data_IF_612734904006
#
_entry.id   IF_612734904006
#
_cell.length_a   1.000
_cell.length_b   1.000
_cell.length_c   1.000
_cell.angle_alpha   90.00
_cell.angle_beta   90.00
_cell.angle_gamma   90.00
#
_symmetry.space_group_name_H-M   'P 1'
#
loop_
_entity.id
_entity.type
_entity.pdbx_description
1 polymer ?
#
# COMPACT_ATOMS: atom_id res chain seq x y z
N UNK A 1 -13.94 -23.25 31.60
CA UNK A 1 -14.38 -21.82 31.89
C UNK A 1 -13.83 -20.69 31.92
N UNK A 2 -12.33 -20.28 32.53
CA UNK A 2 -11.14 -19.66 32.52
C UNK A 2 -10.91 -19.41 30.76
N UNK A 3 -10.73 -20.56 29.91
CA UNK A 3 -10.24 -19.85 29.03
C UNK A 3 -10.87 -19.41 27.33
N UNK A 4 -12.69 -20.25 28.05
CA UNK A 4 -13.59 -19.59 26.78
C UNK A 4 -13.57 -18.30 26.85
N UNK A 5 -13.43 -17.88 28.48
CA UNK A 5 -13.79 -16.40 29.03
C UNK A 5 -12.73 -15.52 28.23
N UNK A 6 -11.27 -16.03 27.88
CA UNK A 6 -10.19 -15.36 27.66
C UNK A 6 -10.12 -14.82 26.30
N UNK A 7 -10.91 -16.35 25.53
CA UNK A 7 -11.26 -16.33 24.03
C UNK A 7 -11.74 -15.41 23.81
N UNK A 8 -13.26 -15.38 24.76
CA UNK A 8 -14.61 -14.35 24.57
C UNK A 8 -13.74 -12.82 24.31
N UNK A 9 -13.26 -12.65 25.82
CA UNK A 9 -12.81 -11.07 25.90
C UNK A 9 -11.67 -10.51 24.90
N UNK A 10 -10.75 -11.30 24.56
CA UNK A 10 -9.82 -11.47 22.96
C UNK A 10 -10.56 -11.19 22.11
N UNK A 11 -11.87 -11.81 21.87
CA UNK A 11 -12.59 -11.66 20.70
C UNK A 11 -13.43 -10.12 20.32
N UNK A 12 -13.77 -9.82 21.90
CA UNK A 12 -14.62 -8.66 22.16
C UNK A 12 -13.45 -7.55 22.25
N UNK A 13 -12.20 -7.55 22.49
CA UNK A 13 -11.38 -6.46 22.25
C UNK A 13 -10.85 -6.36 20.39
N UNK A 14 -11.01 -7.51 20.38
CA UNK A 14 -10.34 -7.37 18.72
C UNK A 14 -11.38 -6.97 17.68
N UNK A 15 -12.61 -7.24 18.06
CA UNK A 15 -13.90 -5.94 17.96
C UNK A 15 -14.01 -4.79 18.05
N UNK A 16 -13.70 -4.57 19.36
CA UNK A 16 -13.55 -3.01 20.02
C UNK A 16 -12.60 -2.16 18.82
N UNK A 17 -11.43 -3.16 18.79
CA UNK A 17 -10.23 -2.67 17.61
C UNK A 17 -11.06 -2.14 15.78
N UNK A 18 -11.82 -3.16 16.04
CA UNK A 18 -12.29 -2.92 14.71
C UNK A 18 -13.87 -2.09 14.55
N UNK A 19 -14.25 -1.67 15.72
CA UNK A 19 -15.39 -0.45 15.79
C UNK A 19 -14.93 0.43 15.44
N UNK A 20 -13.69 0.66 16.45
CA UNK A 20 -12.92 2.00 16.56
C UNK A 20 -12.24 2.58 14.93
N UNK A 21 -11.84 1.79 14.04
CA UNK A 21 -11.51 2.09 12.58
C UNK A 21 -12.01 1.85 11.21
N UNK A 22 -12.55 2.45 10.82
CA UNK A 22 -12.89 2.43 9.25
C UNK A 22 -11.58 1.99 8.44
N UNK A 23 -11.00 1.12 8.44
CA UNK A 23 -9.51 0.53 7.30
C UNK A 23 -10.32 0.85 6.27
N UNK A 24 -9.84 2.00 5.75
CA UNK A 24 -9.84 2.27 3.89
C UNK A 24 -8.95 1.44 3.31
N UNK A 25 -9.24 0.56 2.08
CA UNK A 25 -8.14 -0.19 1.51
C UNK A 25 -8.01 0.55 0.03
N UNK A 26 -6.74 0.43 -0.38
CA UNK A 26 -6.26 0.63 -1.28
C UNK A 26 -6.30 -0.16 -2.28
N UNK A 27 -5.65 -0.53 -3.76
CA UNK A 27 -5.59 -1.17 -4.88
C UNK A 27 -5.90 -2.36 -4.59
N UNK A 28 -4.89 -2.32 -4.11
CA UNK A 28 -4.95 -3.96 -3.84
C UNK A 28 -4.44 -4.01 -1.88
N UNK A 29 -5.62 -5.51 -1.61
CA UNK A 29 -5.54 -5.17 0.01
C UNK A 29 -3.73 -6.11 0.58
N UNK A 30 -3.62 -5.96 1.88
CA UNK A 30 -2.06 -5.74 1.89
C UNK A 30 -1.26 -7.44 1.76
N UNK A 31 -2.27 -8.54 1.49
CA UNK A 31 -1.59 -9.55 1.23
C UNK A 31 -1.12 -10.15 -0.40
N UNK A 32 -1.56 -9.14 -1.11
CA UNK A 32 -1.47 -8.52 -2.29
C UNK A 32 -0.18 -7.85 -2.74
N UNK A 33 0.00 -6.56 -1.91
CA UNK A 33 1.15 -6.06 -1.90
C UNK A 33 2.16 -7.05 -1.32
N UNK A 34 2.33 -7.83 -0.55
CA UNK A 34 3.05 -8.58 -0.11
C UNK A 34 3.59 -9.82 -1.13
N UNK A 35 2.46 -10.07 -1.66
CA UNK A 35 2.86 -11.19 -3.15
C UNK A 35 3.46 -10.99 -4.00
N UNK A 36 3.29 -9.49 -4.32
CA UNK A 36 4.23 -8.64 -5.04
C UNK A 36 5.22 -8.45 -5.14
N UNK A 37 6.41 -8.21 -3.57
CA UNK A 37 7.02 -8.39 -3.08
C UNK A 37 8.05 -10.16 -3.20
N UNK A 38 6.76 -10.81 -2.69
CA UNK A 38 7.27 -12.42 -2.99
C UNK A 38 7.29 -12.64 -4.46
N UNK A 39 6.71 -12.37 -5.41
CA UNK A 39 6.56 -12.97 -6.48
C UNK A 39 8.15 -12.22 -7.56
N UNK A 40 8.32 -11.14 -6.95
CA UNK A 40 9.51 -10.40 -7.51
C UNK A 40 10.72 -10.97 -6.64
N UNK A 41 10.94 -11.44 -5.58
CA UNK A 41 11.89 -11.63 -4.48
C UNK A 41 13.37 -12.57 -5.15
N UNK A 42 13.08 -13.67 -5.45
CA UNK A 42 13.89 -14.32 -5.61
C UNK A 42 14.85 -14.46 -7.00
N UNK A 43 13.96 -13.69 -8.33
CA UNK A 43 14.10 -13.50 -9.73
C UNK A 43 14.89 -12.01 -9.99
N UNK A 44 14.52 -10.70 -8.85
CA UNK A 44 15.42 -9.80 -9.19
C UNK A 44 15.59 -8.99 -8.01
N UNK A 45 14.45 -9.08 -6.77
CA UNK A 45 15.00 -7.71 -6.08
C UNK A 45 16.30 -8.43 -4.63
N UNK A 46 16.33 -9.88 -4.57
CA UNK A 46 17.13 -10.58 -4.24
C UNK A 46 19.12 -10.37 -4.94
N UNK A 47 18.87 -10.81 -6.01
CA UNK A 47 20.03 -10.48 -7.17
C UNK A 47 20.09 -8.61 -7.13
N UNK A 48 19.21 -7.87 -7.13
CA UNK A 48 19.58 -7.09 -7.28
C UNK A 48 20.08 -6.02 -6.28
N UNK A 49 19.91 -6.55 -4.71
CA UNK A 49 20.38 -6.50 -3.28
C UNK A 49 21.92 -7.12 -3.15
N UNK A 50 21.88 -7.93 -4.20
CA UNK A 50 23.44 -8.85 -3.91
C UNK A 50 24.30 -7.61 -5.08
N UNK A 51 23.79 -7.55 -5.78
CA UNK A 51 24.45 -6.86 -7.08
C UNK A 51 24.94 -4.86 -5.67
N UNK A 52 23.96 -4.80 -5.39
CA UNK A 52 24.58 -3.52 -4.82
C UNK A 52 25.33 -3.57 -3.16
N UNK A 53 24.86 -4.94 -2.91
CA UNK A 53 25.62 -4.84 -1.38
C UNK A 53 26.23 -6.59 -1.47
N UNK A 54 27.51 -6.19 -1.90
CA UNK A 54 28.36 -7.44 -2.33
C UNK A 54 28.97 -8.11 -1.17
N UNK A 55 28.81 -9.49 -0.71
CA UNK A 55 28.70 -9.81 0.72
C UNK A 55 27.32 -9.73 1.61
N UNK A 56 26.35 -9.44 1.14
CA UNK A 56 25.51 -9.37 2.47
C UNK A 56 24.71 -11.01 2.27
N UNK A 57 24.96 -11.41 4.14
CA UNK A 57 24.14 -12.92 4.16
C UNK A 57 22.87 -12.86 4.06
N UNK A 58 22.77 -14.64 4.01
CA UNK A 58 21.33 -14.76 3.93
C UNK A 58 20.53 -14.31 4.89
N UNK A 59 20.71 -14.02 6.33
CA UNK A 59 20.28 -13.33 7.51
C UNK A 59 20.06 -12.22 7.48
N UNK A 60 20.78 -11.36 6.54
CA UNK A 60 20.68 -9.81 6.57
C UNK A 60 19.94 -9.84 5.24
N UNK A 61 19.65 -10.61 4.42
CA UNK A 61 18.32 -10.39 2.95
C UNK A 61 17.48 -11.09 3.38
N UNK A 62 17.04 -12.27 4.65
CA UNK A 62 16.16 -12.12 5.13
C UNK A 62 15.40 -10.80 6.17
N UNK A 63 16.32 -10.00 6.83
CA UNK A 63 16.08 -8.98 7.43
C UNK A 63 15.50 -7.98 6.45
N UNK A 64 16.22 -7.65 5.13
CA UNK A 64 15.90 -6.94 3.98
C UNK A 64 14.59 -7.11 3.48
N UNK A 65 14.08 -8.47 3.42
CA UNK A 65 13.05 -9.00 2.95
C UNK A 65 11.66 -8.21 3.83
N UNK A 66 11.66 -8.25 5.35
CA UNK A 66 11.20 -7.99 6.66
C UNK A 66 11.02 -6.32 6.00
N UNK A 67 11.86 -5.49 5.72
CA UNK A 67 12.10 -4.02 5.24
C UNK A 67 11.00 -4.29 3.38
N UNK A 68 10.80 -4.85 2.96
CA UNK A 68 10.95 -4.37 1.65
C UNK A 68 9.10 -4.84 1.99
N UNK A 69 8.25 -5.61 2.66
CA UNK A 69 6.92 -5.36 3.58
C UNK A 69 6.72 -4.69 4.25
N UNK A 70 7.87 -3.91 4.55
CA UNK A 70 6.87 -2.86 5.83
C UNK A 70 7.12 -1.56 4.44
N UNK A 71 7.86 -1.87 3.32
CA UNK A 71 7.86 -0.74 1.91
C UNK A 71 7.04 -0.75 1.39
N UNK A 72 6.09 -2.04 1.25
CA UNK A 72 4.65 -2.33 0.03
C UNK A 72 3.98 -2.13 0.89
N UNK A 73 3.75 -1.56 2.03
CA UNK A 73 2.57 -0.95 2.88
C UNK A 73 2.76 0.30 3.57
N UNK A 74 3.71 1.40 3.55
CA UNK A 74 4.14 2.31 4.02
C UNK A 74 2.93 3.73 3.62
N UNK A 75 2.76 3.58 2.54
CA UNK A 75 1.79 4.58 1.66
C UNK A 75 0.47 4.54 2.75
N UNK A 76 -0.43 3.38 3.34
CA UNK A 76 -1.07 2.83 3.95
C UNK A 76 -1.07 3.09 5.10
N UNK A 77 0.19 3.14 5.82
CA UNK A 77 0.33 3.48 7.37
C UNK A 77 -0.44 4.48 7.98
N UNK A 78 -1.17 5.23 7.06
CA UNK A 78 -2.07 6.88 7.38
C UNK A 78 -3.83 5.91 8.02
N UNK A 79 -4.18 5.15 7.16
CA UNK A 79 -5.51 4.30 7.15
C UNK A 79 -5.63 3.63 8.23
N UNK A 80 -4.51 2.62 9.09
CA UNK A 80 -4.81 2.03 10.14
C UNK A 80 -4.56 2.82 11.55
N UNK A 81 -5.27 1.79 12.37
CA UNK A 81 -5.32 2.65 13.61
C UNK A 81 -4.20 2.94 14.11
N UNK A 82 -4.45 4.31 15.03
CA UNK A 82 -3.61 5.49 15.71
C UNK A 82 -2.94 5.94 14.51
N UNK A 83 -2.75 5.78 12.94
CA UNK A 83 -2.67 6.25 12.16
C UNK A 83 -3.59 7.40 11.58
N UNK A 84 -2.91 8.54 11.12
CA UNK A 84 -3.39 9.73 10.58
C UNK A 84 -3.71 9.38 8.95
N UNK A 85 -5.15 9.56 9.07
CA UNK A 85 -5.32 9.63 6.75
C UNK A 85 -4.50 10.09 6.10
N UNK A 86 -4.22 11.94 6.19
CA UNK A 86 -3.74 12.94 5.54
C UNK A 86 -2.11 12.37 5.27
N UNK A 87 -1.31 11.16 6.13
CA UNK A 87 -0.36 10.87 5.90
C UNK A 87 -0.31 9.76 4.57
N UNK A 88 -1.31 8.77 4.30
CA UNK A 88 -1.58 8.29 3.52
C UNK A 88 -2.14 9.54 2.33
N UNK A 89 -2.50 9.89 2.61
CA UNK A 89 -3.57 11.11 1.47
C UNK A 89 -2.65 11.99 0.85
N UNK A 90 -1.33 12.42 1.28
CA UNK A 90 0.10 12.36 1.20
C UNK A 90 0.58 11.91 -0.58
N UNK A 91 1.28 10.32 0.08
CA UNK A 91 1.73 9.08 -0.72
C UNK A 91 1.12 8.55 -1.41
N UNK A 92 -0.49 8.96 -1.83
CA UNK A 92 -1.24 8.72 -2.83
C UNK A 92 -1.23 9.30 -3.67
N UNK A 93 -1.55 10.88 -3.27
CA UNK A 93 -1.92 12.15 -4.36
C UNK A 93 -1.34 13.01 -4.21
N UNK A 94 -0.45 13.01 -3.72
CA UNK A 94 0.56 14.54 -4.06
C UNK A 94 2.66 14.19 -3.74
N UNK A 95 3.32 14.20 -4.97
CA UNK A 95 4.33 14.18 -5.18
C UNK A 95 4.63 12.89 -4.83
N UNK A 96 3.70 11.74 -5.23
CA UNK A 96 3.71 10.26 -5.39
C UNK A 96 5.34 9.50 -5.92
N UNK A 97 5.34 9.87 -7.22
CA UNK A 97 6.75 9.32 -7.60
C UNK A 97 7.41 9.95 -6.73
N UNK A 98 7.18 11.32 -7.04
CA UNK A 98 8.98 11.90 -5.71
C UNK A 98 9.31 11.41 -4.61
N UNK A 99 8.26 11.09 -3.80
CA UNK A 99 8.75 10.31 -2.59
C UNK A 99 9.40 9.20 -2.73
N UNK A 100 8.83 8.18 -3.56
CA UNK A 100 9.79 6.72 -4.12
C UNK A 100 10.75 7.02 -4.75
N UNK A 101 11.03 8.37 -5.34
CA UNK A 101 12.52 8.53 -5.89
C UNK A 101 13.54 9.22 -4.84
N UNK A 102 12.55 9.78 -4.08
CA UNK A 102 13.34 10.04 -2.50
C UNK A 102 13.86 9.07 -1.88
N UNK A 103 13.20 7.60 -1.73
CA UNK A 103 13.95 6.92 -1.17
C UNK A 103 14.79 6.09 -1.50
N UNK A 104 14.91 5.69 -2.98
CA UNK A 104 15.92 5.29 -3.91
C UNK A 104 17.47 6.39 -3.94
N UNK A 105 16.76 7.53 -3.74
CA UNK A 105 18.12 8.47 -4.26
C UNK A 105 19.25 8.58 -2.69
N UNK A 106 18.34 8.61 -1.62
CA UNK A 106 18.99 8.70 -0.38
C UNK A 106 19.21 7.14 0.60
N UNK A 107 18.98 6.00 0.30
CA UNK A 107 19.18 4.78 0.79
C UNK A 107 20.42 4.44 0.86
N UNK A 108 21.06 3.96 1.66
CA UNK A 108 22.31 3.90 2.13
C UNK A 108 22.60 2.49 2.99
N UNK A 109 21.38 2.00 3.28
CA UNK A 109 21.69 0.62 4.03
C UNK A 109 20.99 -0.51 2.87
N UNK A 110 21.39 -1.58 3.05
CA UNK A 110 20.82 -2.83 2.05
C UNK A 110 18.85 -2.92 2.68
N UNK A 111 18.83 -2.35 4.03
CA UNK A 111 17.74 -2.19 4.29
C UNK A 111 16.68 -0.92 3.82
N UNK A 112 17.44 0.09 4.45
CA UNK A 112 16.71 1.17 3.15
C UNK A 112 16.48 1.16 1.89
N UNK A 113 17.51 0.48 1.17
CA UNK A 113 17.38 0.38 -0.25
C UNK A 113 16.20 -0.62 -0.95
N UNK A 114 16.12 -2.00 0.80
CA UNK A 114 14.66 -2.94 0.19
C UNK A 114 13.42 -2.36 0.82
N UNK A 115 13.19 -1.36 2.14
CA UNK A 115 12.37 -0.27 1.79
C UNK A 115 11.86 0.29 0.67
N UNK A 116 12.55 0.73 -0.24
CA UNK A 116 12.52 1.62 -1.04
C UNK A 116 11.76 0.66 -2.38
N UNK A 117 12.73 -0.92 -2.38
CA UNK A 117 12.39 -1.23 -3.20
C UNK A 117 10.34 -1.65 -2.88
N UNK A 118 9.74 -1.91 -1.61
CA UNK A 118 8.72 -2.48 -1.45
C UNK A 118 7.65 -1.07 -1.89
N UNK A 119 8.16 -0.25 -1.52
CA UNK A 119 7.46 1.20 -1.86
C UNK A 119 7.50 1.75 -3.11
N UNK A 120 8.17 1.15 -3.62
CA UNK A 120 8.25 1.06 -5.64
C UNK A 120 7.22 0.01 -5.94
N UNK A 121 7.06 -1.04 -5.24
CA UNK A 121 5.96 -2.24 -5.75
C UNK A 121 4.61 -1.75 -4.91
N UNK A 122 4.26 -0.79 -4.06
CA UNK A 122 3.14 -0.42 -3.85
C UNK A 122 2.77 0.72 -4.67
N UNK A 123 3.45 1.10 -5.31
CA UNK A 123 3.14 2.50 -6.09
C UNK A 123 2.67 1.74 -7.54
N UNK A 124 3.46 1.05 -8.13
CA UNK A 124 3.02 0.31 -9.21
C UNK A 124 1.91 -0.37 -9.03
N UNK A 125 1.90 -1.22 -7.63
CA UNK A 125 0.29 -2.22 -7.59
C UNK A 125 -0.92 -1.28 -7.58
N UNK A 126 -0.72 -0.05 -7.06
CA UNK A 126 -1.97 0.90 -6.66
C UNK A 126 -2.33 0.94 -8.05
N UNK A 127 -1.24 1.87 -9.22
CA UNK A 127 -1.63 2.93 -9.75
C UNK A 127 -2.08 1.68 -10.80
N UNK A 128 -1.32 0.65 -10.93
CA UNK A 128 -1.88 -0.67 -12.00
C UNK A 128 -3.36 -0.98 -11.86
N UNK A 129 -3.58 -1.80 -10.00
CA UNK A 129 -4.26 -2.24 -9.50
C UNK A 129 -5.70 -1.69 -9.42
N UNK A 130 -5.63 -0.70 -9.41
CA UNK A 130 -7.19 0.62 -9.36
C UNK A 130 -7.61 0.53 -11.06
N UNK A 131 -6.39 0.71 -11.93
CA UNK A 131 -7.08 0.98 -13.62
C UNK A 131 -7.18 0.04 -13.73
N UNK A 132 -7.19 -1.06 -13.74
CA UNK A 132 -6.82 -2.42 -14.39
C UNK A 132 -8.19 -3.54 -13.85
N UNK A 133 -8.20 -3.25 -12.65
CA UNK A 133 -8.44 -4.53 -11.46
C UNK A 133 -9.62 -4.10 -10.68
N UNK A 134 -9.32 -2.84 -9.82
CA UNK A 134 -10.40 -2.72 -8.79
C UNK A 134 -11.11 -1.81 -8.93
N UNK A 135 -10.92 -0.93 -9.65
CA UNK A 135 -12.25 0.06 -10.41
C UNK A 135 -13.61 -0.62 -11.35
N UNK A 136 -13.12 -1.60 -12.04
CA UNK A 136 -13.80 -2.27 -13.11
C UNK A 136 -14.38 -3.29 -12.09
N UNK A 137 -13.43 -4.00 -11.56
CA UNK A 137 -14.09 -5.17 -10.65
C UNK A 137 -15.45 -4.72 -9.97
N UNK A 138 -15.40 -3.50 -8.71
CA UNK A 138 -15.83 -2.86 -8.27
C UNK A 138 -17.26 -2.57 -8.75
N UNK A 139 -17.15 -2.01 -9.78
CA UNK A 139 -18.43 -1.98 -11.13
C UNK A 139 -19.36 -3.16 -11.22
N UNK A 140 -18.72 -4.01 -11.71
CA UNK A 140 -18.96 -5.34 -12.15
C UNK A 140 -19.87 -6.27 -10.39
N UNK A 141 -19.10 -6.10 -9.71
CA UNK A 141 -19.63 -6.64 -8.53
C UNK A 141 -20.99 -5.68 -7.69
N UNK A 142 -20.92 -4.34 -7.77
CA UNK A 142 -21.67 -3.65 -7.55
C UNK A 142 -21.90 -3.11 -8.13
N UNK A 143 -23.70 -3.72 -8.94
CA UNK A 143 -23.97 -2.58 -10.41
C UNK A 143 -24.83 -1.80 -9.86
N UNK A 144 -25.41 -1.27 -8.74
CA UNK A 144 -26.15 -0.17 -8.40
C UNK A 144 -24.81 1.11 -8.15
N UNK A 145 -23.67 0.35 -7.68
CA UNK A 145 -22.44 1.51 -8.35
C UNK A 145 -22.25 1.92 -9.46
N UNK A 146 -22.60 0.97 -10.33
CA UNK A 146 -21.78 1.17 -12.01
C UNK A 146 -23.28 1.83 -12.32
N UNK A 147 -23.88 1.94 -12.05
CA UNK A 147 -25.47 2.55 -12.45
C UNK A 147 -25.24 4.01 -12.45
N UNK A 148 -24.87 4.32 -11.26
CA UNK A 148 -24.57 5.71 -10.57
C UNK A 148 -23.61 6.56 -11.01
N UNK A 149 -22.34 5.82 -11.46
CA UNK A 149 -21.02 6.26 -11.38
C UNK A 149 -20.29 5.85 -12.68
N UNK A 150 -20.83 4.89 -13.25
CA UNK A 150 -20.05 4.23 -14.46
C UNK A 150 -19.18 3.31 -14.47
N UNK A 151 -19.19 2.53 -15.24
CA UNK A 151 -18.29 0.93 -14.72
C UNK A 151 -17.44 1.20 -14.49
N UNK A 152 -16.35 1.76 -14.36
CA UNK A 152 -14.77 1.80 -13.62
C UNK A 152 -14.98 3.18 -11.97
N UNK A 153 -15.86 2.05 -11.32
CA UNK A 153 -16.37 3.38 -9.46
C UNK A 153 -14.75 3.33 -9.22
N UNK A 154 -14.45 4.60 -8.69
CA UNK A 154 -13.03 4.49 -7.89
C UNK A 154 -13.31 5.07 -6.24
N UNK A 155 -12.32 4.51 -5.77
CA UNK A 155 -12.74 5.17 -4.36
C UNK A 155 -13.07 6.26 -3.83
N UNK A 156 -12.92 6.97 -3.77
CA UNK A 156 -13.60 8.60 -3.63
C UNK A 156 -15.03 8.18 -4.01
N UNK A 157 -15.47 7.50 -5.21
CA UNK A 157 -16.98 7.46 -5.48
C UNK A 157 -17.61 6.25 -4.72
N UNK A 158 -16.97 4.94 -3.88
CA UNK A 158 -17.46 4.46 -2.95
C UNK A 158 -16.54 3.27 -2.46
N UNK A 159 -15.51 4.16 -0.80
CA UNK A 159 -14.73 3.25 -0.11
C UNK A 159 -14.73 2.03 0.18
N UNK A 160 -16.46 2.00 0.57
CA UNK A 160 -16.93 0.23 0.85
C UNK A 160 -17.16 -0.57 -0.03
N UNK A 161 -17.42 0.10 -1.41
CA UNK A 161 -17.09 -1.12 -2.06
C UNK A 161 -15.79 -1.71 -2.77
N UNK A 162 -14.56 -0.38 -2.83
CA UNK A 162 -13.69 -0.96 -2.96
C UNK A 162 -12.94 -2.08 -2.10
N UNK A 163 -13.23 -1.34 -0.96
CA UNK A 163 -12.64 -2.18 0.08
C UNK A 163 -12.82 -3.89 0.41
N UNK A 164 -14.49 -4.13 0.03
CA UNK A 164 -14.73 -4.82 0.00
C UNK A 164 -14.40 -6.04 -1.07
N UNK A 165 -14.32 -5.48 -2.41
CA UNK A 165 -13.80 -6.01 -4.04
C UNK A 165 -12.36 -6.60 -3.37
N UNK A 166 -11.38 -5.54 -2.92
CA UNK A 166 -9.83 -5.75 -2.73
C UNK A 166 -9.69 -6.57 -1.77
N UNK A 167 -10.06 -6.96 -0.65
CA UNK A 167 -10.49 -7.95 0.50
C UNK A 167 -11.19 -9.45 0.15
N UNK A 168 -12.35 -9.59 -0.64
CA UNK A 168 -12.68 -10.48 -1.80
C UNK A 168 -11.70 -11.07 -2.20
N UNK A 169 -10.78 -10.63 -2.59
CA UNK A 169 -9.20 -11.02 -3.81
C UNK A 169 -8.48 -11.69 -2.74
N UNK A 170 -8.08 -10.84 -1.74
CA UNK A 170 -7.16 -11.39 -1.21
C UNK A 170 -7.62 -12.79 -0.41
N UNK A 171 -8.87 -12.84 0.17
CA UNK A 171 -9.63 -14.10 0.76
C UNK A 171 -9.92 -15.15 -0.41
N UNK A 172 -10.37 -14.96 -2.06
CA UNK A 172 -10.38 -16.00 -2.69
C UNK A 172 -8.44 -16.47 -3.20
N UNK A 173 -7.61 -15.78 -2.82
CA UNK A 173 -6.15 -16.16 -3.45
C UNK A 173 -5.36 -16.92 -2.13
N UNK A 174 -6.20 -16.75 -0.85
CA UNK A 174 -5.72 -17.26 0.29
C UNK A 174 -6.50 -18.71 0.16
N UNK A 175 -7.46 -18.75 -0.01
CA UNK A 175 -7.99 -20.25 -0.58
C UNK A 175 -7.40 -21.21 -1.01
N UNK A 176 -6.77 -20.38 -2.57
CA UNK A 176 -5.45 -20.75 -3.37
C UNK A 176 -4.32 -21.17 -2.84
N UNK A 177 -3.76 -20.76 -1.75
CA UNK A 177 -2.45 -20.66 -1.23
C UNK A 177 -1.54 -20.52 -1.64
N UNK A 178 -2.07 -19.00 -2.22
CA UNK A 178 -0.98 -17.83 -3.43
C UNK A 178 -0.09 -16.93 -2.81
N UNK A 179 -0.30 -16.83 -1.57
CA UNK A 179 0.31 -15.87 -0.37
C UNK A 179 1.03 -16.54 0.59
N UNK A 180 2.36 -15.96 0.86
CA UNK A 180 3.13 -16.73 1.90
C UNK A 180 2.60 -16.91 3.01
N UNK A 181 3.22 -18.30 3.50
CA UNK A 181 2.32 -18.89 4.48
C UNK A 181 2.30 -18.03 5.73
N UNK A 182 1.48 -18.24 6.76
CA UNK A 182 1.45 -16.93 8.11
C UNK A 182 2.77 -17.51 8.92
N UNK A 183 3.15 -18.87 8.70
CA UNK A 183 4.43 -18.88 9.49
C UNK A 183 6.06 -17.86 8.94
N UNK A 184 5.78 -17.64 7.76
CA UNK A 184 6.70 -16.87 7.29
C UNK A 184 6.80 -15.62 7.49
N UNK A 185 5.69 -15.37 7.64
CA UNK A 185 4.94 -13.42 7.74
C UNK A 185 5.60 -13.50 9.70
N UNK A 186 5.25 -14.38 10.22
CA UNK A 186 5.76 -14.17 11.65
C UNK A 186 7.13 -14.17 11.56
N UNK A 187 7.95 -14.98 10.87
CA UNK A 187 9.09 -14.99 10.68
C UNK A 187 9.99 -14.11 10.39
N UNK A 188 10.19 -13.28 9.66
CA UNK A 188 10.18 -12.35 8.53
C UNK A 188 9.93 -11.16 9.58
N UNK A 189 8.60 -11.00 10.01
CA UNK A 189 7.70 -9.86 10.12
C UNK A 189 7.77 -8.04 9.59
N UNK A 190 7.50 -7.25 10.09
CA UNK A 190 7.62 -5.86 9.42
C UNK A 190 8.28 -4.91 10.16
N UNK A 191 9.55 -4.53 9.46
CA UNK A 191 10.61 -3.45 10.07
C UNK A 191 11.00 -2.07 9.38
N UNK A 192 10.29 -0.83 9.77
CA UNK A 192 10.37 0.67 9.36
C UNK A 192 11.91 1.02 9.44
N UNK A 193 12.48 1.96 8.80
CA UNK A 193 13.71 2.91 8.93
C UNK A 193 13.04 4.13 9.46
N UNK A 194 13.22 3.95 10.65
CA UNK A 194 12.03 5.26 10.75
C UNK A 194 12.51 7.20 10.98
N UNK A 195 14.24 6.93 11.08
CA UNK A 195 14.75 8.08 10.67
C UNK A 195 14.83 8.66 9.27
N UNK A 196 14.80 7.41 8.46
CA UNK A 196 14.80 7.59 6.76
C UNK A 196 13.45 7.85 6.24
N UNK A 197 12.35 7.29 6.99
CA UNK A 197 11.26 7.65 6.60
C UNK A 197 10.77 9.15 6.90
N UNK A 198 11.28 9.80 8.42
CA UNK A 198 10.96 10.92 8.75
C UNK A 198 11.89 11.48 7.75
N UNK A 199 12.77 11.71 7.22
CA UNK A 199 13.70 12.92 6.29
C UNK A 199 12.58 12.87 5.23
N UNK A 200 12.69 11.22 4.41
CA UNK A 200 11.62 11.56 3.62
C UNK A 200 10.80 12.08 3.62
N UNK A 201 10.02 12.19 4.74
CA UNK A 201 8.71 12.96 5.02
C UNK A 201 8.76 14.91 4.51
N UNK A 202 10.23 14.97 5.57
CA UNK A 202 10.96 16.32 5.81
C UNK A 202 11.11 17.21 3.81
N UNK A 203 11.85 15.93 3.57
CA UNK A 203 12.03 16.39 2.65
C UNK A 203 11.09 16.46 0.91
N UNK A 204 9.77 15.33 1.21
CA UNK A 204 9.01 15.57 -0.07
C UNK A 204 7.90 16.36 0.60
N UNK A 205 7.51 16.34 1.69
CA UNK A 205 6.19 17.58 1.77
C UNK A 205 6.15 18.20 3.09
N UNK A 206 7.26 18.46 3.48
CA UNK A 206 7.90 19.67 3.80
C UNK A 206 7.19 19.23 5.66
N UNK A 207 7.19 18.48 6.00
CA UNK A 207 6.56 17.78 6.85
C UNK A 207 7.23 16.98 7.96
N UNK A 208 7.92 16.99 9.30
CA UNK A 208 7.92 16.08 9.97
C UNK A 208 7.09 15.16 9.91
N UNK A 209 7.17 13.85 10.34
CA UNK A 209 5.85 12.32 10.40
C UNK A 209 5.29 12.55 11.11
N UNK A 210 6.06 13.23 12.31
CA UNK A 210 4.76 13.29 13.77
C UNK A 210 3.85 14.09 13.47
N UNK A 211 3.94 15.24 12.44
CA UNK A 211 2.53 16.13 12.38
C UNK A 211 1.84 15.35 11.14
N UNK A 212 2.01 14.11 10.69
CA UNK A 212 1.53 13.77 9.33
C UNK A 212 1.06 12.30 10.04
N UNK A 213 1.40 11.54 10.77
CA UNK A 213 1.17 10.21 11.01
C UNK A 213 0.59 10.04 12.68
N UNK A 214 1.52 11.17 13.56
CA UNK A 214 1.21 11.24 14.81
C UNK A 214 2.01 10.16 15.25
N UNK A 215 1.49 9.63 16.74
CA UNK A 215 2.61 8.48 17.35
C UNK A 215 2.76 7.39 16.53
N UNK A 216 3.89 7.43 15.56
CA UNK A 216 4.22 6.82 14.52
C UNK A 216 4.64 5.44 15.30
N UNK A 217 5.42 5.01 16.51
CA UNK A 217 4.94 3.57 17.29
C UNK A 217 3.62 3.05 17.18
N UNK A 218 2.46 3.60 17.83
CA UNK A 218 1.61 2.95 17.59
C UNK A 218 0.79 2.28 16.81
N UNK A 219 1.17 3.36 15.80
CA UNK A 219 0.64 3.36 13.99
C UNK A 219 1.56 1.93 13.54
N UNK A 220 2.81 1.91 13.41
CA UNK A 220 3.75 0.93 13.11
C UNK A 220 3.11 -0.22 13.55
N UNK A 221 2.66 -0.33 15.48
CA UNK A 221 2.30 -1.87 15.77
C UNK A 221 1.00 -2.36 15.50
N UNK A 222 0.03 -1.23 15.33
CA UNK A 222 -1.19 -1.45 14.86
C UNK A 222 -0.79 -2.14 13.54
N UNK A 223 -0.41 -1.62 12.25
CA UNK A 223 -0.42 -1.97 10.84
C UNK A 223 -0.02 -2.92 11.36
N UNK A 224 1.73 -3.82 12.23
CA UNK A 224 1.90 -4.51 12.05
C UNK A 224 1.25 -5.98 12.36
N UNK A 225 0.02 -5.12 13.44
CA UNK A 225 -0.75 -6.50 14.40
C UNK A 225 -1.94 -6.63 13.01
N UNK A 226 -2.18 -5.73 12.58
CA UNK A 226 -2.95 -5.90 11.59
C UNK A 226 -2.75 -7.00 10.50
N UNK A 227 -1.85 -6.59 9.89
CA UNK A 227 -1.02 -7.16 8.62
C UNK A 227 -0.87 -8.73 9.14
N UNK A 228 0.03 -9.09 10.41
CA UNK A 228 0.05 -10.67 10.40
C UNK A 228 -0.87 -11.13 11.51
N UNK A 229 -1.76 -10.42 12.34
CA UNK A 229 -2.12 -11.11 13.22
C UNK A 229 -3.94 -11.36 12.25
N UNK A 230 -4.47 -9.90 12.10
CA UNK A 230 -5.54 -9.83 12.14
C UNK A 230 -6.26 -10.30 10.27
N UNK A 231 -5.59 -9.58 9.25
CA UNK A 231 -5.73 -9.93 8.10
C UNK A 231 -5.97 -11.44 7.70
N UNK A 232 -4.67 -12.02 7.97
CA UNK A 232 -4.83 -13.49 7.54
C UNK A 232 -5.73 -14.32 8.46
N UNK A 233 -6.18 -13.99 9.95
CA UNK A 233 -7.27 -14.75 10.61
C UNK A 233 -8.55 -14.46 10.03
N UNK A 234 -8.79 -13.06 9.55
CA UNK A 234 -10.14 -12.64 8.69
C UNK A 234 -9.93 -13.45 7.60
N UNK A 235 -9.05 -13.60 6.62
CA UNK A 235 -8.96 -13.94 5.67
C UNK A 235 -9.51 -15.46 5.70
N UNK A 236 -9.05 -16.38 6.55
CA UNK A 236 -9.39 -18.05 6.72
C UNK A 236 -11.01 -17.81 7.28
N UNK A 237 -10.77 -16.99 8.22
CA UNK A 237 -12.44 -17.08 8.43
C UNK A 237 -13.49 -16.59 7.67
N UNK A 238 -13.48 -15.81 6.29
CA UNK A 238 -14.31 -15.91 5.20
C UNK A 238 -14.12 -16.87 4.37
N UNK A 239 -13.12 -17.56 4.49
CA UNK A 239 -12.64 -19.08 3.85
C UNK A 239 -13.81 -20.27 4.48
N UNK A 240 -14.06 -19.69 5.24
CA UNK A 240 -14.99 -20.71 6.59
C UNK A 240 -16.89 -20.38 5.79
N UNK A 241 -16.82 -19.11 5.94
CA UNK A 241 -17.53 -18.53 5.87
C UNK A 241 -18.46 -18.98 4.53
N UNK A 242 -17.61 -18.62 3.76
CA UNK A 242 -17.58 -18.89 1.63
C UNK A 242 -17.41 -19.91 1.10
N UNK A 243 -17.14 -21.18 1.80
CA UNK A 243 -16.40 -22.29 1.41
C UNK A 243 -17.12 -23.02 0.26
N UNK A 244 -18.15 -22.83 0.08
CA UNK A 244 -19.07 -23.57 -0.72
C UNK A 244 -19.36 -22.68 -2.30
N UNK A 245 -18.94 -21.24 -2.37
CA UNK A 245 -19.14 -20.19 -2.90
C UNK A 245 -17.98 -19.97 -4.09
N UNK A 246 -16.81 -20.56 -3.40
CA UNK A 246 -15.45 -20.27 -4.52
C UNK A 246 -15.06 -21.06 -5.65
N UNK A 247 -15.26 -20.67 -6.89
CA UNK A 247 -15.34 -21.31 -7.91
C UNK A 247 -14.03 -22.38 -8.30
N UNK A 248 -13.71 -23.29 -8.87
CA UNK A 248 -13.00 -24.02 -8.80
C UNK A 248 -11.62 -22.70 -9.77
N UNK A 249 -10.83 -23.09 -10.01
CA UNK A 249 -9.22 -21.66 -10.92
C UNK A 249 -9.79 -21.62 -12.05
N UNK A 250 -9.67 -20.74 -12.51
CA UNK A 250 -10.33 -20.07 -13.83
C UNK A 250 -8.99 -21.22 -14.56
N UNK A 251 -10.04 -21.61 -16.00
CA UNK A 251 -8.60 -22.57 -17.12
C UNK A 251 -8.39 -21.18 -18.05
N UNK A 252 -7.90 -20.22 -18.14
CA UNK A 252 -7.51 -18.83 -18.44
C UNK A 252 -5.52 -19.13 -18.50
N UNK A 253 -5.18 -17.83 -19.37
CA UNK A 253 -3.64 -17.30 -19.73
C UNK A 253 -2.95 -16.55 -18.03
N UNK A 254 -4.03 -15.48 -17.80
CA UNK A 254 -4.09 -14.98 -16.86
C UNK A 254 -3.43 -16.21 -15.53
N UNK A 255 -4.36 -16.73 -14.91
CA UNK A 255 -4.44 -17.75 -14.16
C UNK A 255 -3.28 -18.79 -14.23
N UNK A 256 -2.71 -18.80 -15.35
CA UNK A 256 -1.40 -20.04 -15.83
C UNK A 256 -0.27 -19.38 -15.65
N UNK A 257 0.02 -18.59 -16.05
CA UNK A 257 0.86 -17.27 -15.95
C UNK A 257 1.31 -16.94 -14.22
N UNK A 258 0.07 -16.49 -13.45
CA UNK A 258 -0.18 -16.26 -11.85
C UNK A 258 0.71 -17.59 -11.37
N UNK A 259 -0.07 -18.39 -11.68
CA UNK A 259 0.06 -19.90 -10.75
C UNK A 259 1.64 -20.49 -10.97
N UNK A 260 1.88 -20.34 -11.99
CA UNK A 260 3.81 -20.64 -12.65
C UNK A 260 4.18 -19.57 -11.43
N UNK A 261 4.04 -18.37 -11.48
CA UNK A 261 5.23 -17.62 -10.41
C UNK A 261 4.79 -17.55 -9.47
N UNK A 262 3.61 -17.57 -8.88
CA UNK A 262 3.64 -18.71 -7.46
C UNK A 262 4.29 -19.43 -7.11
N UNK A 263 4.34 -20.52 -7.74
CA UNK A 263 4.94 -21.94 -8.01
C UNK A 263 6.66 -21.70 -7.82
N UNK A 264 6.52 -20.55 -8.26
CA UNK A 264 8.12 -20.18 -8.72
C UNK A 264 8.92 -19.88 -7.25
N UNK A 265 8.30 -19.27 -6.37
CA UNK A 265 8.16 -18.82 -4.95
C UNK A 265 8.87 -19.81 -4.01
N UNK A 266 8.57 -20.96 -4.27
CA UNK A 266 8.88 -21.85 -3.80
C UNK A 266 8.51 -22.24 -1.95
N UNK A 267 6.99 -21.68 -1.53
CA UNK A 267 6.81 -21.52 -0.57
C UNK A 267 7.09 -22.98 0.03
N UNK A 268 6.08 -24.25 -0.42
CA UNK A 268 6.08 -25.54 0.37
C UNK A 268 7.54 -25.83 0.39
N UNK A 269 8.59 -25.79 -0.74
CA UNK A 269 9.99 -26.04 -0.25
C UNK A 269 10.68 -25.42 1.15
N UNK A 270 10.63 -24.31 1.26
CA UNK A 270 11.09 -23.51 1.79
C UNK A 270 10.38 -23.70 3.55
N UNK A 271 9.05 -23.74 4.03
CA UNK A 271 8.40 -23.43 4.44
C UNK A 271 8.07 -24.94 5.20
N UNK A 272 8.56 -25.99 4.69
CA UNK A 272 7.50 -27.30 4.98
C UNK A 272 6.09 -27.40 5.46
N UNK A 273 5.49 -27.58 4.11
CA UNK A 273 4.19 -27.45 3.77
C UNK A 273 3.30 -27.12 5.25
N UNK A 274 3.83 -25.36 5.49
CA UNK A 274 3.45 -24.78 6.48
C UNK A 274 1.80 -24.13 6.22
N UNK A 275 1.43 -24.42 5.36
CA UNK A 275 -0.22 -24.35 4.61
C UNK A 275 -0.94 -25.60 5.68
N UNK A 276 -1.68 -24.97 6.42
CA UNK A 276 -3.28 -25.66 7.01
C UNK A 276 -4.01 -24.59 6.75
N UNK A 277 -5.19 -25.34 6.83
CA UNK A 277 -6.60 -25.77 6.42
C UNK A 277 -6.89 -24.62 7.96
N UNK A 278 -8.17 -23.68 7.54
CA UNK A 278 -8.62 -23.24 8.60
C UNK A 278 -8.78 -23.71 10.41
N UNK A 279 -8.01 -23.02 11.53
CA UNK A 279 -8.21 -24.09 12.33
C UNK A 279 -9.67 -23.58 13.14
N UNK A 280 -9.50 -23.97 14.74
CA UNK A 280 -10.60 -24.17 15.45
C UNK A 280 -10.84 -22.20 15.16
N UNK A 281 -10.16 -21.83 15.76
CA UNK A 281 -9.96 -19.99 16.42
C UNK A 281 -10.99 -19.36 14.61
N UNK A 282 -10.39 -20.07 13.72
CA UNK A 282 -11.10 -19.39 12.43
C UNK A 282 -12.69 -19.79 12.11
N UNK A 283 -13.08 -20.59 12.82
CA UNK A 283 -14.52 -21.16 12.73
C UNK A 283 -15.08 -20.43 13.82
N UNK A 284 -14.82 -19.96 15.06
CA UNK A 284 -15.00 -19.38 16.21
C UNK A 284 -15.48 -17.53 15.51
N UNK A 285 -14.26 -17.23 14.73
CA UNK A 285 -14.02 -15.79 13.88
C UNK A 285 -15.14 -15.53 12.96
N UNK A 286 -15.15 -16.35 12.41
CA UNK A 286 -16.49 -17.06 11.24
C UNK A 286 -17.65 -17.14 12.14
N UNK A 287 -18.01 -17.57 12.66
CA UNK A 287 -19.09 -17.57 13.48
C UNK A 287 -19.61 -16.00 13.86
N UNK A 288 -18.25 -15.43 14.40
CA UNK A 288 -18.77 -14.18 14.93
C UNK A 288 -18.82 -12.82 13.54
N UNK A 289 -18.10 -12.98 12.82
CA UNK A 289 -18.41 -12.49 11.26
C UNK A 289 -19.31 -12.27 10.86
N UNK A 290 -20.08 -13.74 10.94
CA UNK A 290 -21.73 -14.17 10.35
C UNK A 290 -22.96 -13.66 11.18
N UNK A 291 -22.33 -13.90 12.13
CA UNK A 291 -23.57 -12.87 13.35
C UNK A 291 -23.77 -11.03 13.69
N UNK A 292 -22.41 -10.47 13.48
CA UNK A 292 -22.31 -9.32 13.44
C UNK A 292 -23.23 -8.57 12.62
N UNK A 293 -23.84 -7.54 12.80
CA UNK A 293 -24.86 -7.17 11.44
C UNK A 293 -23.64 -6.02 10.99
N UNK A 294 -23.87 -6.41 9.56
CA UNK A 294 -22.78 -5.68 8.68
C UNK A 294 -23.19 -3.91 8.12
N UNK A 295 -23.31 -2.94 9.00
CA UNK A 295 -23.39 -1.72 9.36
C UNK A 295 -22.59 -0.79 9.52
N UNK A 296 -22.63 0.47 9.03
CA UNK A 296 -21.42 1.56 9.73
C UNK A 296 -20.45 0.47 9.41
N UNK A 297 -19.27 0.73 10.20
CA UNK A 297 -17.89 0.13 10.18
C UNK A 297 -17.61 -1.27 9.92
N UNK A 298 -18.65 -1.77 10.35
CA UNK A 298 -18.73 -3.46 10.13
C UNK A 298 -19.35 -3.97 8.90
N UNK A 299 -19.87 -2.97 7.74
CA UNK A 299 -20.07 -3.40 6.59
C UNK A 299 -18.96 -3.78 5.40
N UNK A 300 -18.14 -3.46 5.65
CA UNK A 300 -16.65 -3.75 4.66
C UNK A 300 -16.71 -5.23 5.53
N UNK A 301 -16.94 -5.84 6.07
CA UNK A 301 -16.84 -7.10 6.37
C UNK A 301 -17.95 -7.98 5.93
N UNK A 302 -18.64 -7.52 4.75
CA UNK A 302 -19.72 -8.39 4.08
C UNK A 302 -18.76 -8.13 2.28
N UNK A 303 -17.78 -9.09 2.28
CA UNK A 303 -16.98 -9.27 1.48
C UNK A 303 -17.67 -9.78 0.16
N UNK A 304 -17.96 -9.91 -1.00
CA UNK A 304 -18.58 -10.35 -2.12
C UNK A 304 -17.64 -11.45 -3.10
N UNK A 305 -17.58 -12.46 -3.25
CA UNK A 305 -16.65 -13.40 -3.64
C UNK A 305 -16.58 -13.20 -5.02
N UNK A 306 -15.10 -13.50 -5.33
CA UNK A 306 -15.32 -12.37 -6.88
C UNK A 306 -15.62 -13.86 -8.11
N UNK A 307 -16.46 -13.34 -9.02
CA UNK A 307 -16.51 -13.99 -10.28
C UNK A 307 -15.55 -14.44 -10.92
N UNK A 308 -15.48 -15.05 -12.31
CA UNK A 308 -14.55 -15.11 -12.84
C UNK A 308 -13.96 -14.24 -13.61
N UNK A 309 -14.57 -13.22 -14.57
CA UNK A 309 -14.31 -11.70 -15.25
C UNK A 309 -13.90 -10.95 -14.16
N UNK A 310 -14.08 -10.53 -12.90
CA UNK A 310 -13.33 -9.85 -11.94
C UNK A 310 -12.14 -10.58 -11.27
N UNK A 311 -12.05 -11.74 -11.34
CA UNK A 311 -10.54 -12.69 -10.90
C UNK A 311 -9.80 -12.36 -12.41
N UNK A 312 -10.49 -12.81 -13.72
CA UNK A 312 -9.35 -12.30 -14.71
C UNK A 312 -9.08 -10.81 -14.44
N UNK A 313 -9.23 -9.91 -14.08
CA UNK A 313 -8.94 -8.78 -14.66
C UNK A 313 -8.10 -8.94 -12.81
N UNK A 314 -8.39 -9.13 -12.03
CA UNK A 314 -7.52 -8.85 -10.60
C UNK A 314 -6.49 -9.58 -11.31
N UNK A 315 -6.08 -10.86 -11.56
CA UNK A 315 -4.79 -12.03 -12.20
C UNK A 315 -4.29 -11.22 -13.18
N UNK A 316 -4.60 -10.56 -14.29
CA UNK A 316 -4.22 -9.62 -15.73
C UNK A 316 -3.42 -8.73 -15.08
N UNK A 317 -4.27 -7.73 -14.04
CA UNK A 317 -3.12 -6.66 -13.32
C UNK A 317 -2.38 -6.89 -12.31
N UNK A 318 -2.23 -8.01 -11.80
CA UNK A 318 -1.54 -8.16 -11.07
C UNK A 318 -0.32 -9.59 -11.61
N UNK A 319 -0.36 -9.44 -13.04
CA UNK A 319 0.86 -10.26 -13.94
C UNK A 319 1.33 -8.95 -14.51
N UNK A 320 0.65 -7.75 -14.85
CA UNK A 320 1.04 -6.67 -15.48
C UNK A 320 2.02 -5.86 -14.24
N UNK A 321 1.71 -6.06 -13.27
CA UNK A 321 2.23 -5.27 -12.23
C UNK A 321 3.45 -5.94 -11.72
N UNK A 322 3.88 -7.16 -11.50
CA UNK A 322 4.76 -7.95 -11.66
C UNK A 322 5.96 -7.86 -12.58
N UNK A 323 5.26 -7.91 -13.70
CA UNK A 323 6.13 -7.50 -15.24
C UNK A 323 6.93 -6.18 -14.90
N UNK A 324 6.17 -4.84 -14.45
CA UNK A 324 6.56 -3.08 -14.87
C UNK A 324 6.97 -3.45 -13.56
N UNK A 325 7.20 -3.85 -12.34
CA UNK A 325 7.82 -3.95 -10.93
C UNK A 325 9.09 -4.41 -11.45
N UNK A 326 9.15 -5.88 -11.86
CA UNK A 326 10.66 -6.26 -12.81
C UNK A 326 11.61 -5.45 -13.84
N UNK A 327 10.80 -4.67 -14.84
CA UNK A 327 11.42 -3.67 -15.49
C UNK A 327 11.77 -3.19 -14.73
N UNK A 328 11.28 -2.15 -13.83
CA UNK A 328 11.87 -1.15 -12.97
C UNK A 328 12.65 -1.50 -12.00
N UNK A 329 13.13 -2.63 -11.80
CA UNK A 329 13.77 -2.92 -10.88
C UNK A 329 15.32 -3.65 -11.74
N UNK A 330 15.39 -3.77 -12.75
CA UNK A 330 16.20 -4.56 -14.06
C UNK A 330 16.81 -3.10 -14.65
N UNK A 331 15.95 -1.59 -14.46
CA UNK A 331 16.62 -0.81 -15.27
C UNK A 331 17.53 0.28 -13.91
N UNK A 332 17.11 -0.12 -12.86
CA UNK A 332 17.86 0.42 -11.10
C UNK A 332 18.92 -0.87 -11.15
N UNK A 333 19.24 -1.93 -11.53
CA UNK A 333 20.23 -2.61 -11.51
C UNK A 333 21.19 -2.45 -12.79
N UNK A 334 21.49 -1.57 -13.53
CA UNK A 334 21.58 -1.53 -14.87
C UNK A 334 21.96 -0.29 -15.27
N UNK A 335 21.66 0.30 -14.26
CA UNK A 335 21.89 2.26 -14.30
C UNK A 335 22.07 2.36 -12.79
N UNK A 336 22.65 1.97 -12.26
CA UNK A 336 22.92 2.63 -10.57
C UNK A 336 22.76 4.05 -10.20
N UNK A 337 23.22 5.09 -11.25
CA UNK A 337 23.31 6.08 -11.53
C UNK A 337 21.97 6.94 -11.89
N UNK A 338 21.40 6.28 -12.53
CA UNK A 338 20.04 7.02 -12.83
C UNK A 338 19.29 7.12 -11.86
N UNK A 339 18.63 8.15 -11.91
CA UNK A 339 17.52 8.51 -10.97
C UNK A 339 16.72 7.77 -11.05
N UNK A 340 15.35 6.91 -10.66
CA UNK A 340 14.52 6.74 -11.19
C UNK A 340 13.53 7.91 -11.10
N UNK A 341 13.20 8.24 -12.64
CA UNK A 341 12.08 8.95 -12.72
C UNK A 341 10.61 8.31 -12.77
N UNK A 342 9.82 8.65 -11.68
CA UNK A 342 8.48 8.35 -11.31
C UNK A 342 7.65 9.86 -11.54
N UNK A 343 6.84 9.44 -12.37
CA UNK A 343 5.61 10.55 -12.14
C UNK A 343 4.80 10.64 -11.63
N UNK A 344 4.54 11.82 -10.92
CA UNK A 344 3.60 11.86 -9.97
C UNK A 344 2.08 11.63 -10.38
N UNK A 345 1.67 10.50 -9.74
CA UNK A 345 0.39 10.52 -10.61
C UNK A 345 -1.02 10.19 -8.95
N UNK A 346 -1.56 10.45 -8.91
CA UNK A 346 -2.75 9.80 -8.55
C UNK A 346 -3.18 8.28 -8.27
N UNK A 347 -3.27 7.45 -7.42
CA UNK A 347 -2.49 5.62 -7.20
C UNK A 347 -4.20 5.41 -7.01
N UNK A 348 -5.34 6.38 -7.28
CA UNK A 348 -6.62 5.54 -7.50
C UNK A 348 -6.80 5.34 -8.84
N UNK A 349 -6.16 6.55 -9.26
CA UNK A 349 -6.50 6.58 -11.11
C UNK A 349 -5.75 5.74 -12.07
N UNK A 350 -4.32 5.99 -11.60
CA UNK A 350 -3.28 6.06 -11.95
C UNK A 350 -2.91 7.24 -13.32
N UNK A 351 -3.93 8.03 -12.95
CA UNK A 351 -3.31 9.04 -13.71
C UNK A 351 -2.55 10.23 -13.31
N UNK A 352 -1.45 11.02 -14.05
CA UNK A 352 -1.04 12.50 -13.90
C UNK A 352 -1.92 12.91 -12.88
N UNK A 353 -1.06 13.42 -12.55
CA UNK A 353 -1.95 14.90 -10.87
C UNK A 353 -2.40 15.78 -11.89
N UNK A 354 -3.27 16.47 -11.49
CA UNK A 354 -3.78 17.41 -12.15
C UNK A 354 -5.18 18.28 -11.65
N UNK A 355 -4.91 19.17 -11.25
CA UNK A 355 -6.06 19.71 -10.73
C UNK A 355 -7.37 19.88 -11.40
N UNK A 356 -8.84 19.36 -10.68
CA UNK A 356 -9.71 19.08 -11.27
C UNK A 356 -10.13 17.78 -11.56
N UNK A 357 -9.15 16.85 -11.72
CA UNK A 357 -9.73 15.55 -12.45
C UNK A 357 -10.02 14.27 -11.18
N UNK A 358 -8.93 14.51 -9.96
CA UNK A 358 -9.96 13.59 -8.94
C UNK A 358 -9.74 14.09 -7.92
N UNK A 359 -10.92 14.16 -7.61
CA UNK A 359 -11.29 14.83 -6.60
C UNK A 359 -10.50 14.59 -4.74
N UNK A 360 -9.92 13.46 -4.49
CA UNK A 360 -9.06 13.88 -3.32
C UNK A 360 -8.31 14.27 -3.58
N UNK A 361 -7.60 14.26 -4.83
CA UNK A 361 -6.60 15.03 -5.20
C UNK A 361 -6.47 16.10 -4.98
N UNK A 362 -7.69 16.96 -4.94
CA UNK A 362 -7.83 17.83 -5.39
C UNK A 362 -7.95 18.66 -3.74
N UNK A 363 -8.77 18.07 -2.72
CA UNK A 363 -8.75 18.14 -1.54
C UNK A 363 -7.40 17.87 -0.28
N UNK A 364 -6.34 16.82 -1.12
CA UNK A 364 -5.22 16.97 -0.43
C UNK A 364 -4.20 17.86 -0.89
N UNK A 365 -3.94 18.34 -1.75
CA UNK A 365 -3.63 19.50 -2.21
C UNK A 365 -4.14 20.74 -1.31
N UNK A 366 -5.13 20.49 -1.39
CA UNK A 366 -5.92 22.22 -0.73
C UNK A 366 -5.50 21.85 1.13
N UNK A 367 -5.72 20.56 1.63
CA UNK A 367 -5.52 20.55 3.50
C UNK A 367 -3.62 20.40 3.26
N UNK A 368 -2.97 20.17 2.52
CA UNK A 368 -1.62 20.36 2.55
C UNK A 368 -0.82 21.87 2.32
N UNK A 369 -1.52 22.57 1.51
CA UNK A 369 -1.77 23.95 1.30
C UNK A 369 -1.87 24.32 2.81
N UNK A 370 -3.07 24.33 3.30
CA UNK A 370 -3.47 25.29 4.72
C UNK A 370 -2.39 24.91 5.51
N UNK A 371 -1.92 23.60 6.01
CA UNK A 371 -1.10 23.35 6.94
C UNK A 371 0.08 23.85 6.81
N UNK A 372 0.66 23.74 5.64
CA UNK A 372 2.18 24.65 5.53
C UNK A 372 1.64 26.14 5.98
N UNK A 373 0.46 26.67 5.35
CA UNK A 373 0.74 28.23 5.44
C UNK A 373 0.03 28.24 6.40
N UNK A 374 -0.38 27.35 7.74
CA UNK A 374 -0.95 27.65 9.41
C UNK A 374 0.51 27.85 9.81
N UNK A 375 1.47 27.23 9.63
CA UNK A 375 3.21 28.31 10.05
C UNK A 375 3.70 28.73 9.39
N UNK A 376 3.29 30.14 8.72
CA UNK A 376 4.18 31.35 8.48
C UNK A 376 5.83 30.82 8.36
N UNK A 377 6.17 30.63 9.39
CA UNK A 377 7.80 30.92 9.60
C UNK A 377 8.45 29.29 9.64
N UNK A 378 8.02 28.34 9.49
CA UNK A 378 8.60 27.16 8.65
C UNK A 378 9.07 27.23 7.17
N UNK A 379 9.99 26.87 7.80
CA UNK A 379 11.18 26.15 6.14
C UNK A 379 10.57 25.53 5.45
N UNK A 380 10.19 25.19 4.44
CA UNK A 380 9.95 24.15 3.39
C UNK A 380 10.54 23.96 2.01
N UNK A 381 10.97 22.55 1.73
CA UNK A 381 11.47 22.41 0.99
C UNK A 381 11.45 23.27 -0.66
N UNK A 382 12.17 23.66 -1.84
CA UNK A 382 11.95 24.63 -2.81
C UNK A 382 10.77 23.72 -3.85
N UNK A 383 11.36 22.64 -3.74
CA UNK A 383 10.48 21.62 -4.95
C UNK A 383 8.65 21.64 -4.85
N UNK A 384 8.55 21.72 -2.85
CA UNK A 384 7.26 21.60 -2.42
C UNK A 384 6.94 22.40 -2.57
N UNK A 385 6.95 23.75 -2.61
CA UNK A 385 6.55 25.12 -2.98
C UNK A 385 5.90 25.30 -4.32
N UNK A 386 7.35 24.82 -5.27
CA UNK A 386 7.47 25.02 -6.79
C UNK A 386 6.16 23.68 -6.97
N UNK A 387 6.18 22.60 -6.41
CA UNK A 387 4.76 21.86 -7.06
C UNK A 387 3.37 22.32 -6.42
N UNK A 388 3.14 22.88 -5.56
CA UNK A 388 1.65 23.32 -4.89
C UNK A 388 1.66 24.23 -5.96
N UNK A 389 2.21 25.26 -6.29
CA UNK A 389 2.41 26.65 -7.18
C UNK A 389 2.03 26.17 -8.92
N UNK A 390 2.43 24.81 -9.28
CA UNK A 390 2.17 24.41 -10.64
C UNK A 390 0.86 23.55 -10.66
N UNK A 391 0.42 22.82 -9.45
CA UNK A 391 -0.68 22.51 -9.24
C UNK A 391 -1.99 23.13 -9.58
N UNK A 392 -1.58 24.44 -8.86
CA UNK A 392 -2.52 25.44 -8.90
C UNK A 392 -2.23 26.31 -10.11
N UNK A 393 -1.53 26.63 -10.56
CA UNK A 393 -1.47 27.35 -12.12
C UNK A 393 -1.91 26.54 -13.33
N UNK A 394 -1.99 25.18 -13.27
CA UNK A 394 -1.93 24.63 -14.12
C UNK A 394 -3.23 24.33 -15.28
N UNK A 395 -4.18 24.91 -14.77
CA UNK A 395 -5.54 24.32 -15.58
C UNK A 395 -6.14 25.35 -16.13
N UNK A 396 -6.15 25.08 -16.99
CA UNK A 396 -6.79 26.26 -17.64
C UNK A 396 -8.43 25.95 -17.97
N UNK A 397 -9.00 24.82 -17.10
CA UNK A 397 -10.53 24.37 -17.57
C UNK A 397 -10.80 24.42 -15.92
N UNK A 398 -9.96 24.20 -14.73
CA UNK A 398 -10.75 24.37 -13.01
C UNK A 398 -10.88 26.43 -13.05
N UNK A 399 -12.30 26.11 -12.34
CA UNK A 399 -12.54 27.24 -11.60
C UNK A 399 -11.16 27.89 -11.10
N UNK A 400 -10.96 29.38 -11.16
CA UNK A 400 -9.96 29.66 -10.35
C UNK A 400 -9.85 29.46 -8.96
N UNK A 401 -8.59 29.59 -8.10
CA UNK A 401 -8.72 29.36 -6.58
C UNK A 401 -9.82 30.56 -6.19
N UNK A 402 -10.51 29.76 -5.20
CA UNK A 402 -11.09 30.29 -4.43
C UNK A 402 -10.14 31.70 -3.52
N UNK A 403 -10.89 32.50 -3.24
CA UNK A 403 -10.06 33.84 -2.51
C UNK A 403 -9.28 33.20 -1.20
N UNK A 404 -9.54 32.21 -0.60
CA UNK A 404 -9.11 31.04 0.38
C UNK A 404 -8.27 30.65 -0.07
N UNK A 405 -8.02 29.57 -1.11
CA UNK A 405 -6.62 29.34 -1.72
C UNK A 405 -5.83 30.41 -2.22
N UNK A 406 -5.96 31.35 -3.29
CA UNK A 406 -5.15 32.36 -3.36
C UNK A 406 -4.61 33.21 -2.47
N UNK A 407 -5.09 33.36 -1.19
CA UNK A 407 -4.40 34.14 0.21
C UNK A 407 -3.14 32.71 0.64
N UNK A 408 -3.51 31.91 0.80
CA UNK A 408 -2.43 30.42 1.24
C UNK A 408 -1.95 30.64 -0.14
N UNK A 409 -1.65 30.62 -1.36
CA UNK A 409 -0.57 31.14 -1.91
C UNK A 409 0.21 32.32 -2.27
N UNK A 410 0.20 33.37 -1.77
CA UNK A 410 0.44 33.91 -1.43
C UNK A 410 1.48 34.09 0.09
N UNK A 411 0.60 33.37 1.12
CA UNK A 411 1.50 33.47 2.34
C UNK A 411 2.47 32.49 1.60
N UNK A 412 2.25 31.20 1.02
CA UNK A 412 3.20 30.26 0.67
C UNK A 412 4.77 31.08 -0.16
N UNK A 413 4.27 31.48 -1.13
CA UNK A 413 5.34 31.87 -1.72
C UNK A 413 6.49 33.01 -1.14
N UNK A 414 5.83 33.97 0.28
CA UNK A 414 6.97 34.68 1.46
C UNK A 414 7.66 33.50 2.14
N UNK A 415 6.97 32.26 2.38
CA UNK A 415 7.36 31.64 2.89
C UNK A 415 8.56 30.97 2.76
N UNK A 416 9.85 31.03 3.64
CA UNK A 416 11.12 30.56 3.78
C UNK A 416 11.35 29.30 2.82
N UNK A 417 12.21 28.95 2.35
CA UNK A 417 12.78 27.78 1.13
C UNK A 417 13.87 27.34 1.87
N UNK A 418 13.92 26.03 2.13
CA UNK A 418 15.76 25.46 1.82
C UNK A 418 15.56 24.77 0.48
N UNK A 419 17.00 24.92 -0.21
CA UNK A 419 16.90 23.49 -0.77
C UNK A 419 16.99 22.38 -0.38
N UNK A 420 15.64 20.98 -0.85
CA UNK A 420 15.96 19.98 0.08
C UNK A 420 17.38 19.10 0.20
N UNK A 421 17.64 19.44 1.51
CA UNK A 421 18.92 18.57 1.98
C UNK A 421 19.95 17.52 0.99
N UNK A 422 19.85 18.06 0.11
CA UNK A 422 20.70 16.62 -0.56
C UNK A 422 21.90 16.20 -0.29
N UNK A 423 22.33 15.71 0.83
CA UNK A 423 23.35 15.25 1.46
C UNK A 423 24.46 14.52 0.10
N UNK A 424 25.21 15.45 -0.44
CA UNK A 424 25.95 14.76 -1.40
C UNK A 424 26.26 12.97 -1.26
N UNK A 425 26.33 12.28 -2.44
CA UNK A 425 26.70 10.91 -2.09
C UNK A 425 27.81 10.99 -1.97
N UNK A 426 28.24 10.40 -0.71
CA UNK A 426 29.47 9.94 -0.16
C UNK A 426 30.15 8.91 -0.79
N UNK A 427 31.10 8.73 -1.41
CA UNK A 427 31.43 7.85 -2.41
C UNK A 427 31.64 6.59 -1.77
N UNK A 428 31.00 5.26 -2.39
CA UNK A 428 31.07 3.76 -2.12
C UNK A 428 32.08 3.91 -1.22
N UNK A 429 32.05 2.80 0.12
CA UNK A 429 33.60 2.31 0.43
C UNK A 429 34.19 1.23 -0.90
N UNK A 430 35.42 2.00 -0.88
CA UNK A 430 36.61 1.14 -1.78
C UNK A 430 36.67 -0.12 -1.28
N UNK A 431 36.45 -0.85 -2.23
CA UNK A 431 36.72 -2.33 -1.74
C UNK A 431 38.06 -2.45 -1.69
N UNK A 432 38.48 -3.25 0.28
CA UNK A 432 38.92 -3.42 0.64
C UNK A 432 39.72 -5.03 0.37
#
# INVERSE_FOLDING_TARGET
>A
MRGLLRSLASGMVVLSAITLSTVPADAYSILTHEELVDLAWNGSIRPLLLARFPGATDAQLAEAHAYAYSGCAIQDMGYYPFGKKFFSDLTHYVRSGDFIAWLFRNARSINEYAFAIGALSHYLGDSLGHLEAINPATGVEFPKLSRKFGPDVTYDQSPHGHIRTEFAFDVEQATRKAFAPPAYLEFIGFKAPRKFLAQAFIDTYGFDIHEVLGEARPALRSYTTSARRFLPAFAEAEVVLHRHQFLPPPDDEAYRIFAERVARTNYDRRWKHTYRGPGFKAHILALFVFIVPKVGPAADLAIKIPNHDTEELYLRSVNHTVDSFRAALEKLGSEPKTLIALSNIDLDTGNHVKRGEYRRTDKTYANLLRRLTSNPNRTIPIDVRQNIVEFYSASKTALDPSPQVQAQLEVLERMKTADGLRPEPEPAPTPK
#
